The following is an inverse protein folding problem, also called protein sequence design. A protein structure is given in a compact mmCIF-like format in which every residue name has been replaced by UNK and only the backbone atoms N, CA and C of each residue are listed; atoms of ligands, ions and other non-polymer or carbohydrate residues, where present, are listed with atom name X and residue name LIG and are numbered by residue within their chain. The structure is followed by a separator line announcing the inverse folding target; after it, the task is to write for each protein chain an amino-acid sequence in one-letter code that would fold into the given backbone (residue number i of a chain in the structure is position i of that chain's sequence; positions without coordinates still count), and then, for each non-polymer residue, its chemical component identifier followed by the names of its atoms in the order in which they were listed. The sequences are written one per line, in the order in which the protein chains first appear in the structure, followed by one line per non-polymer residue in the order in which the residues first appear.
data_IF_972043495248
#
_entry.id   IF_972043495248
#
_cell.length_a   1.000
_cell.length_b   1.000
_cell.length_c   1.000
_cell.angle_alpha   90.00
_cell.angle_beta   90.00
_cell.angle_gamma   90.00
#
_symmetry.space_group_name_H-M   'P 1'
#
loop_
_entity.id
_entity.type
_entity.pdbx_description
1 polymer ?
#
# COMPACT_ATOMS: atom_id res chain seq x y z
N UNK A 1 -16.06 -1.63 -4.23
CA UNK A 1 -14.33 -2.31 -3.93
C UNK A 1 -13.48 -1.85 -2.72
N UNK A 2 -13.12 -2.89 -2.01
CA UNK A 2 -11.75 -2.66 -0.96
C UNK A 2 -11.20 -1.81 -1.34
N UNK A 3 -10.56 -0.73 -0.51
CA UNK A 3 -9.46 -0.01 -0.48
C UNK A 3 -8.49 -0.05 0.82
N UNK A 4 -9.21 -0.71 1.94
CA UNK A 4 -8.70 -1.18 2.89
C UNK A 4 -8.62 -2.34 4.01
N UNK A 5 -7.84 -2.57 4.40
CA UNK A 5 -7.54 -4.41 4.54
C UNK A 5 -8.67 -4.34 6.03
N UNK A 6 -9.35 -5.23 5.90
CA UNK A 6 -9.95 -6.23 7.07
C UNK A 6 -8.92 -6.90 8.20
N UNK A 7 -9.94 -6.70 9.43
CA UNK A 7 -9.30 -7.27 10.92
C UNK A 7 -8.56 -8.66 10.45
N UNK A 8 -9.33 -9.75 9.87
CA UNK A 8 -9.50 -11.09 9.28
C UNK A 8 -8.34 -10.80 8.05
N UNK A 9 -7.80 -9.80 7.49
CA UNK A 9 -6.70 -10.02 6.24
C UNK A 9 -5.40 -9.51 7.13
N UNK A 10 -5.58 -8.53 8.05
CA UNK A 10 -4.63 -8.14 9.09
C UNK A 10 -4.17 -9.46 9.87
N UNK A 11 -4.82 -9.75 10.73
CA UNK A 11 -5.08 -11.17 11.05
C UNK A 11 -4.23 -12.29 10.45
N UNK A 12 -4.40 -12.94 9.59
CA UNK A 12 -4.00 -13.50 8.01
C UNK A 12 -2.52 -13.27 7.97
N UNK A 13 -2.25 -11.72 7.58
CA UNK A 13 -0.83 -11.41 7.05
C UNK A 13 0.12 -11.43 8.50
N UNK A 14 -0.39 -10.87 9.86
CA UNK A 14 0.55 -11.39 10.87
C UNK A 14 0.92 -12.65 10.81
N UNK A 15 0.18 -13.83 10.85
CA UNK A 15 -0.11 -15.46 11.06
C UNK A 15 1.04 -15.67 10.03
N UNK A 16 0.96 -15.37 9.21
CA UNK A 16 1.50 -15.74 7.77
C UNK A 16 3.25 -15.71 7.62
N UNK A 17 3.67 -14.70 8.91
CA UNK A 17 5.03 -14.23 8.70
C UNK A 17 5.91 -15.38 9.30
N UNK A 18 7.20 -15.29 8.14
CA UNK A 18 8.33 -15.82 8.28
C UNK A 18 9.53 -15.22 8.81
N UNK A 19 8.92 -14.40 9.45
CA UNK A 19 10.15 -13.16 10.51
C UNK A 19 11.20 -12.30 9.42
N UNK A 20 11.11 -12.59 7.99
CA UNK A 20 11.70 -12.23 7.31
C UNK A 20 11.65 -10.31 6.91
N UNK A 21 12.10 -9.70 5.87
CA UNK A 21 11.39 -9.00 5.36
C UNK A 21 10.10 -9.28 4.71
N UNK A 22 9.24 -7.98 4.35
CA UNK A 22 7.91 -8.41 3.27
C UNK A 22 7.87 -7.02 2.22
N UNK A 23 7.60 -6.89 1.00
CA UNK A 23 7.99 -6.43 -0.07
C UNK A 23 6.35 -6.06 -0.38
N UNK A 24 5.80 -4.94 -0.25
CA UNK A 24 3.91 -4.72 -0.43
C UNK A 24 3.87 -4.37 -1.74
N UNK A 25 3.04 -4.87 -2.43
CA UNK A 25 2.98 -4.30 -3.99
C UNK A 25 1.13 -3.46 -3.31
N UNK A 26 1.21 -2.60 -3.84
CA UNK A 26 0.30 -1.63 -4.64
C UNK A 26 -0.45 -1.25 -5.29
N UNK A 27 -1.17 -1.69 -6.16
CA UNK A 27 -2.10 -1.33 -7.40
C UNK A 27 -3.06 -0.30 -6.96
N UNK A 28 -3.45 0.88 -7.73
CA UNK A 28 -4.08 1.95 -7.05
C UNK A 28 -5.13 2.58 -8.42
N UNK A 29 -6.22 2.55 -8.27
CA UNK A 29 -7.08 3.28 -8.92
C UNK A 29 -7.60 4.39 -7.85
N UNK A 30 -7.26 5.61 -8.68
CA UNK A 30 -7.46 7.21 -8.07
C UNK A 30 -9.16 7.22 -8.36
N UNK A 31 -9.90 7.66 -7.20
CA UNK A 31 -10.95 8.56 -7.50
C UNK A 31 -10.82 9.92 -7.88
N UNK A 32 -11.02 9.39 -9.24
CA UNK A 32 -10.53 11.01 -10.34
C UNK A 32 -9.58 11.94 -9.79
N UNK A 33 -9.34 13.05 -10.47
CA UNK A 33 -8.49 14.49 -10.14
C UNK A 33 -8.03 14.69 -8.95
N UNK A 34 -9.14 14.66 -8.07
CA UNK A 34 -9.16 14.94 -7.16
C UNK A 34 -8.74 14.03 -5.78
N UNK A 35 -8.90 12.63 -6.00
CA UNK A 35 -8.43 11.10 -5.59
C UNK A 35 -6.22 11.32 -5.67
N UNK A 36 -6.31 11.90 -6.96
CA UNK A 36 -4.76 11.77 -7.46
C UNK A 36 -4.36 12.76 -6.33
N UNK A 37 -4.92 13.96 -6.26
CA UNK A 37 -4.87 15.09 -5.06
C UNK A 37 -4.46 14.79 -3.97
N UNK A 38 -5.26 13.67 -3.53
CA UNK A 38 -5.92 13.28 -2.17
C UNK A 38 -4.03 12.55 -1.81
N UNK A 39 -4.19 10.95 -2.95
CA UNK A 39 -3.15 10.38 -2.58
C UNK A 39 -1.73 11.20 -3.03
N UNK A 40 -1.64 12.04 -3.17
CA UNK A 40 0.19 12.84 -3.52
C UNK A 40 0.25 13.32 -2.20
N UNK A 41 -0.96 13.95 -1.30
CA UNK A 41 -0.85 14.48 0.44
C UNK A 41 -0.63 13.33 1.28
N UNK A 42 -1.17 12.17 1.13
CA UNK A 42 -1.24 10.96 1.42
C UNK A 42 0.26 10.33 1.08
N UNK A 43 0.94 10.63 0.54
CA UNK A 43 2.09 10.18 -0.06
C UNK A 43 3.59 11.62 0.45
N UNK A 44 2.88 12.62 0.81
CA UNK A 44 3.91 13.01 1.72
C UNK A 44 3.52 12.86 3.53
N UNK A 45 2.43 12.44 3.77
CA UNK A 45 2.47 12.56 4.95
C UNK A 45 2.79 11.66 5.62
N UNK A 46 2.91 10.42 4.61
CA UNK A 46 3.28 9.43 5.47
C UNK A 46 4.78 9.07 5.54
N UNK A 47 5.91 9.81 4.68
CA UNK A 47 7.08 9.94 5.07
C UNK A 47 7.95 9.59 6.52
N UNK A 48 7.77 10.35 7.58
CA UNK A 48 7.92 10.29 8.78
C UNK A 48 7.17 8.80 8.93
N UNK A 49 6.12 8.41 8.97
CA UNK A 49 5.96 6.49 9.74
C UNK A 49 6.76 5.53 8.50
N UNK A 50 7.08 5.94 7.38
CA UNK A 50 7.86 5.04 6.31
C UNK A 50 9.27 4.62 6.97
N UNK A 51 9.81 6.38 7.40
CA UNK A 51 11.13 6.60 8.06
C UNK A 51 10.95 5.44 9.29
N UNK A 52 10.72 5.86 10.17
CA UNK A 52 10.08 4.74 11.93
C UNK A 52 10.14 3.46 11.70
N UNK A 53 9.45 3.25 10.19
CA UNK A 53 8.73 1.61 10.30
C UNK A 53 10.47 0.97 9.83
N UNK A 54 11.35 1.49 9.21
CA UNK A 54 12.63 1.27 8.17
C UNK A 54 12.32 1.10 7.18
N UNK A 55 11.10 1.65 6.46
CA UNK A 55 10.38 1.09 5.29
C UNK A 55 11.01 1.52 4.10
N UNK A 56 11.25 1.11 2.76
CA UNK A 56 11.95 1.75 1.88
C UNK A 56 11.04 1.67 0.73
N UNK A 57 10.91 2.37 -0.41
CA UNK A 57 9.79 2.54 -1.57
C UNK A 57 10.53 1.85 -2.71
N UNK A 58 10.66 1.40 -2.73
CA UNK A 58 11.61 0.63 -4.22
C UNK A 58 11.41 0.88 -5.69
N UNK A 59 10.27 0.96 -5.37
CA UNK A 59 9.54 1.44 -6.91
C UNK A 59 8.14 2.33 -6.76
N UNK A 60 7.99 3.61 -7.01
CA UNK A 60 6.66 3.64 -7.50
C UNK A 60 6.68 4.56 -8.93
N UNK A 61 5.42 4.79 -9.77
CA UNK A 61 5.54 4.63 -11.27
C UNK A 61 3.59 4.91 -11.66
N UNK A 62 3.61 5.31 -12.47
CA UNK A 62 2.07 5.58 -13.38
C UNK A 62 2.13 4.38 -13.81
N UNK A 63 1.14 3.81 -13.72
CA UNK A 63 0.44 2.14 -14.98
C UNK A 63 0.49 3.02 -16.35
N UNK A 64 0.93 2.14 -17.34
CA UNK A 64 0.46 2.33 -18.80
C UNK A 64 -0.18 1.01 -19.53
N UNK A 65 0.08 1.20 -20.63
CA UNK A 65 -0.39 -0.34 -21.37
C UNK A 65 -0.26 -1.93 -20.75
N UNK A 66 -1.46 -2.23 -20.63
CA UNK A 66 -1.34 -3.62 -20.40
C UNK A 66 -1.15 -4.54 -21.75
N UNK A 67 0.17 -5.22 -21.62
CA UNK A 67 0.36 -6.45 -23.19
C UNK A 67 -0.51 -7.39 -22.65
N UNK A 68 -0.58 -7.94 -21.45
CA UNK A 68 -1.42 -9.20 -21.02
C UNK A 68 -2.00 -8.92 -19.58
N UNK A 69 -3.19 -8.98 -19.65
CA UNK A 69 -4.44 -8.72 -18.66
C UNK A 69 -6.01 -9.51 -18.90
N UNK A 70 -6.20 -9.94 -17.79
CA UNK A 70 -7.84 -9.79 -18.00
C UNK A 70 -8.62 -9.19 -18.13
N UNK A 71 -9.96 -9.24 -19.11
CA UNK A 71 -10.63 -7.90 -19.00
C UNK A 71 -11.21 -7.33 -17.63
N UNK A 72 -11.17 -5.71 -18.34
CA UNK A 72 -11.46 -4.90 -17.10
C UNK A 72 -10.16 -4.38 -16.11
N UNK A 73 -8.68 -4.92 -16.52
CA UNK A 73 -8.05 -4.66 -15.82
C UNK A 73 -7.12 -3.48 -16.26
N UNK A 74 -7.55 -2.27 -15.02
CA UNK A 74 -7.15 -1.25 -15.25
C UNK A 74 -6.44 -0.61 -13.64
N UNK A 75 -5.28 -0.05 -13.80
CA UNK A 75 -4.89 0.31 -12.98
C UNK A 75 -4.25 1.79 -12.73
N UNK A 76 -4.25 2.62 -12.64
CA UNK A 76 -3.40 4.37 -12.35
C UNK A 76 -2.21 3.89 -12.01
N UNK A 77 -1.81 3.68 -10.92
CA UNK A 77 -0.40 3.42 -10.29
C UNK A 77 -0.08 2.07 -9.31
N UNK A 78 1.23 1.74 -10.01
CA UNK A 78 2.16 0.89 -9.05
C UNK A 78 2.98 1.46 -7.82
N UNK A 79 3.21 1.05 -6.72
CA UNK A 79 3.93 0.89 -5.71
C UNK A 79 4.56 -0.31 -5.19
N UNK A 80 5.71 -0.27 -5.16
CA UNK A 80 6.46 -1.21 -4.30
C UNK A 80 7.20 -1.17 -3.00
N UNK A 81 6.61 -1.51 -1.90
CA UNK A 81 7.07 -0.70 -0.74
C UNK A 81 7.93 -2.21 0.40
N UNK A 82 9.51 -1.97 0.67
CA UNK A 82 9.83 -3.09 1.63
C UNK A 82 9.60 -2.59 3.25
N UNK A 83 9.23 -3.25 4.04
CA UNK A 83 8.67 -3.24 5.25
C UNK A 83 10.63 -4.27 5.69
N UNK A 84 11.04 -3.72 6.87
CA UNK A 84 12.00 -5.39 7.22
C UNK A 84 11.21 -6.28 7.81
N UNK A 85 10.22 -5.81 8.42
CA UNK A 85 9.38 -7.14 8.95
C UNK A 85 7.91 -6.88 8.93
N UNK A 86 7.28 -7.73 9.05
CA UNK A 86 5.46 -7.31 8.91
C UNK A 86 5.28 -6.83 10.29
N UNK A 87 5.69 -7.07 11.10
CA UNK A 87 5.85 -6.52 12.24
C UNK A 87 5.97 -4.90 12.63
N UNK A 88 7.03 -4.85 11.71
CA UNK A 88 7.03 -3.18 11.62
C UNK A 88 6.07 -2.59 10.88
N UNK A 89 5.34 -3.18 9.58
CA UNK A 89 4.67 -2.77 8.69
C UNK A 89 3.37 -2.66 10.09
N UNK A 90 2.70 -3.51 11.12
CA UNK A 90 2.04 -3.51 11.45
C UNK A 90 1.89 -2.43 12.79
N UNK A 91 2.73 -2.50 13.54
CA UNK A 91 3.54 -1.26 14.14
C UNK A 91 2.57 0.28 13.40
N UNK A 92 3.28 0.49 12.60
CA UNK A 92 2.90 1.43 11.60
C UNK A 92 1.17 1.81 11.58
N UNK A 93 0.73 0.47 11.03
CA UNK A 93 -0.95 0.75 11.13
C UNK A 93 -1.30 0.97 12.93
N UNK A 94 -0.89 0.36 13.87
CA UNK A 94 -1.53 0.73 14.46
C UNK A 94 -1.64 2.00 15.33
N UNK A 95 -0.33 2.82 15.15
CA UNK A 95 0.35 3.99 15.22
C UNK A 95 -1.06 5.20 14.97
N UNK A 96 -1.45 5.55 16.00
CA UNK A 96 -2.54 6.83 16.53
C UNK A 96 -2.25 8.15 15.65
N UNK A 97 -1.12 8.24 15.00
CA UNK A 97 -0.94 9.64 14.64
C UNK A 97 -0.88 8.65 12.60
N UNK A 98 -0.75 7.68 12.68
CA UNK A 98 -0.69 7.08 11.11
C UNK A 98 -2.13 7.02 10.88
N UNK A 99 -3.01 6.62 11.97
CA UNK A 99 -4.58 6.72 11.74
C UNK A 99 -5.37 7.75 11.53
N UNK A 100 -4.54 8.69 12.09
CA UNK A 100 -5.42 10.32 11.25
C UNK A 100 -4.94 10.83 9.89
N UNK A 101 -3.71 9.80 9.14
CA UNK A 101 -3.68 10.03 8.17
C UNK A 101 -4.65 8.76 7.04
N UNK A 102 -5.33 7.93 7.21
CA UNK A 102 -5.31 7.32 6.39
C UNK A 102 -6.72 7.96 5.64
N UNK A 103 -7.76 8.71 6.16
CA UNK A 103 -8.82 8.97 5.06
C UNK A 103 -8.26 9.89 4.24
N UNK A 104 -7.23 10.31 4.15
CA UNK A 104 -6.43 10.69 2.68
C UNK A 104 -6.26 9.75 2.19
N UNK A 105 -5.90 8.64 2.03
CA UNK A 105 -5.82 7.59 1.57
C UNK A 105 -7.09 6.70 1.25
N UNK A 106 -7.84 6.49 1.64
CA UNK A 106 -9.32 6.12 1.77
C UNK A 106 -10.11 7.01 0.76
N UNK A 107 -9.73 8.64 0.77
CA UNK A 107 -11.02 9.38 -0.24
C UNK A 107 -9.81 9.24 -1.73
N UNK A 108 -8.56 8.96 -1.51
CA UNK A 108 -7.91 8.96 -2.77
C UNK A 108 -8.17 7.90 -4.03
N UNK A 109 -9.07 6.68 -3.49
CA UNK A 109 -8.95 5.37 -3.81
C UNK A 109 -10.31 4.97 -4.13
N UNK A 110 -10.55 4.71 -5.51
CA UNK A 110 -11.68 4.00 -6.25
C UNK A 110 -12.04 2.60 -5.68
N UNK A 111 -10.51 1.95 -5.99
CA UNK A 111 -9.92 0.17 -5.44
C UNK A 111 -8.44 0.31 -6.00
N UNK A 112 -7.85 -0.64 -4.77
CA UNK A 112 -6.86 -1.33 -4.76
C UNK A 112 -6.65 -2.62 -4.26
N UNK A 113 -5.66 -2.88 -4.54
CA UNK A 113 -4.68 -3.95 -4.39
C UNK A 113 -3.22 -3.37 -3.14
N UNK A 114 -3.63 -3.90 -1.97
CA UNK A 114 -2.16 -3.87 -1.00
C UNK A 114 -2.41 -5.23 -0.73
N UNK A 115 -0.89 -6.48 -1.32
CA UNK A 115 -0.51 -7.31 -1.49
C UNK A 115 1.06 -8.07 -0.80
N UNK A 116 1.37 -8.92 0.30
CA UNK A 116 1.72 -9.13 0.89
C UNK A 116 2.89 -10.23 -0.17
N UNK A 117 4.24 -9.75 -0.32
CA UNK A 117 5.41 -10.23 -1.60
C UNK A 117 6.21 -11.02 -0.44
N UNK A 118 6.76 -11.88 -0.92
CA UNK A 118 8.32 -12.44 -0.63
C UNK A 118 9.26 -12.23 -1.59
N UNK A 119 10.59 -11.91 -1.66
CA UNK A 119 11.43 -12.16 -2.48
C UNK A 119 11.92 -13.65 -2.87
N UNK A 120 11.90 -13.99 -4.03
CA UNK A 120 12.65 -15.55 -4.56
C UNK A 120 13.75 -15.74 -4.25
N UNK A 121 14.72 -14.83 -4.01
CA UNK A 121 16.45 -14.62 -3.60
C UNK A 121 16.04 -13.75 -2.81
#
# INVERSE_FOLDING_TARGET
MPVDPTGDDVRRFRDEDDGGPVVMLNLLRFAGDAGRASYASYSAAIQPFLEAAGASVVYAGDCSTALVAPPGHSWDALLVVRYPSRAAFLQMLRDPDYQAITELRTAALQSAVLQATTPWA
#
